data_IF_806461106211
#
_entry.id   IF_806461106211
#
_cell.length_a   1.000
_cell.length_b   1.000
_cell.length_c   1.000
_cell.angle_alpha   90.00
_cell.angle_beta   90.00
_cell.angle_gamma   90.00
#
_symmetry.space_group_name_H-M   'P 1'
#
loop_
_entity.id
_entity.type
_entity.pdbx_description
1 polymer ?
#
# COMPACT_ATOMS: atom_id res chain seq x y z
N UNK A 1 45.91 33.94 26.95
CA UNK A 1 44.57 32.85 28.11
C UNK A 1 43.65 33.37 27.10
N UNK A 2 43.23 34.79 26.72
CA UNK A 2 42.54 34.87 26.08
C UNK A 2 41.71 34.06 24.68
N UNK A 3 42.67 33.83 24.19
CA UNK A 3 42.50 33.00 22.83
C UNK A 3 41.96 31.31 23.43
N UNK A 4 42.24 30.74 24.12
CA UNK A 4 41.62 29.79 24.43
C UNK A 4 40.07 29.91 24.89
N UNK A 5 39.70 30.76 25.33
CA UNK A 5 38.20 31.03 26.08
C UNK A 5 37.35 30.90 24.47
N UNK A 6 38.17 31.96 23.00
CA UNK A 6 37.62 32.01 22.07
C UNK A 6 37.21 30.28 21.53
N UNK A 7 38.40 29.74 21.66
CA UNK A 7 38.01 28.35 20.83
C UNK A 7 37.01 27.43 21.48
N UNK A 8 36.65 27.40 22.75
CA UNK A 8 36.15 26.90 23.75
C UNK A 8 34.24 27.24 23.08
N UNK A 9 34.42 28.51 23.07
CA UNK A 9 32.77 29.15 22.45
C UNK A 9 32.79 28.43 21.31
N UNK A 10 33.74 28.43 19.86
CA UNK A 10 33.27 28.15 18.89
C UNK A 10 33.27 26.37 18.84
N UNK A 11 33.35 25.85 19.79
CA UNK A 11 33.65 24.40 19.80
C UNK A 11 32.06 24.01 20.23
N UNK A 12 31.50 24.83 21.33
CA UNK A 12 30.18 24.50 21.78
C UNK A 12 29.48 24.85 20.71
N UNK A 13 29.51 25.93 19.83
CA UNK A 13 28.94 26.13 19.28
C UNK A 13 28.71 25.27 17.81
N UNK A 14 29.52 24.66 17.79
CA UNK A 14 29.75 23.81 16.46
C UNK A 14 29.22 22.24 16.88
N UNK A 15 29.25 22.14 18.34
CA UNK A 15 28.34 20.86 18.71
C UNK A 15 26.99 21.16 18.58
N UNK A 16 26.50 22.05 18.46
CA UNK A 16 25.14 22.06 19.01
C UNK A 16 24.38 22.33 17.72
N UNK A 17 24.66 22.56 16.38
CA UNK A 17 24.42 22.64 15.05
C UNK A 17 24.18 21.33 14.16
N UNK A 18 24.92 20.34 14.93
CA UNK A 18 24.75 18.55 14.44
C UNK A 18 23.51 17.63 15.17
N UNK A 19 22.98 18.65 15.97
CA UNK A 19 21.70 17.83 16.88
C UNK A 19 20.34 17.82 15.65
N UNK A 20 19.72 18.61 14.58
CA UNK A 20 18.77 18.75 14.12
C UNK A 20 18.62 17.75 13.31
N UNK A 21 18.87 16.88 13.45
CA UNK A 21 18.39 15.93 13.09
C UNK A 21 16.38 15.88 12.24
N UNK A 22 16.44 16.38 11.52
CA UNK A 22 15.04 16.48 10.64
C UNK A 22 14.57 15.23 10.36
N UNK A 23 13.83 14.71 11.09
CA UNK A 23 13.43 13.15 11.00
C UNK A 23 11.92 13.83 10.17
N UNK A 24 12.09 13.58 9.25
CA UNK A 24 11.18 13.70 7.89
C UNK A 24 10.14 12.44 7.90
N UNK A 25 9.06 12.73 9.23
CA UNK A 25 8.24 11.40 9.12
C UNK A 25 7.79 11.62 7.53
N UNK A 26 8.05 10.46 7.38
CA UNK A 26 7.74 9.93 6.48
C UNK A 26 5.74 9.77 6.01
N UNK A 27 5.12 10.34 6.01
CA UNK A 27 3.59 10.71 5.97
C UNK A 27 3.54 9.06 5.18
N UNK A 28 2.91 7.92 6.02
CA UNK A 28 2.14 7.30 5.19
C UNK A 28 1.30 7.29 4.52
N UNK A 29 1.71 7.11 2.95
CA UNK A 29 0.31 7.23 1.95
C UNK A 29 -0.90 6.70 2.40
N UNK A 30 -2.36 7.33 2.77
CA UNK A 30 -3.11 6.94 2.52
C UNK A 30 -4.24 6.49 1.54
N UNK A 31 -4.23 4.96 1.02
CA UNK A 31 -4.85 4.06 -0.01
C UNK A 31 -6.25 4.17 0.75
N UNK A 32 -7.27 4.82 1.28
CA UNK A 32 -8.66 4.68 1.07
C UNK A 32 -9.25 5.46 -0.36
N UNK A 33 -10.41 4.57 -0.23
CA UNK A 33 -10.53 5.18 -1.71
C UNK A 33 -11.58 3.93 -2.57
N UNK A 34 -11.90 3.98 -3.53
CA UNK A 34 -12.52 3.10 -4.59
C UNK A 34 -11.16 3.15 -5.53
N UNK A 35 -10.87 2.06 -6.07
CA UNK A 35 -9.95 1.64 -6.71
C UNK A 35 -10.33 0.63 -8.16
N UNK A 36 -10.16 1.41 -9.12
CA UNK A 36 -10.85 -0.07 -10.54
C UNK A 36 -9.60 -0.22 -10.86
N UNK A 37 -9.69 -1.54 -11.19
CA UNK A 37 -8.92 -2.50 -11.86
C UNK A 37 -9.58 -3.30 -13.19
N UNK A 38 -8.77 -3.77 -14.09
CA UNK A 38 -8.90 -4.55 -14.90
C UNK A 38 -8.16 -6.00 -14.83
N UNK A 39 -8.40 -7.21 -14.90
CA UNK A 39 -7.86 -8.45 -14.22
C UNK A 39 -7.91 -9.21 -15.58
N UNK A 40 -6.83 -9.32 -16.44
CA UNK A 40 -6.66 -10.07 -17.35
C UNK A 40 -7.04 -11.66 -16.71
N UNK A 41 -8.01 -11.88 -17.86
CA UNK A 41 -8.20 -13.57 -17.66
C UNK A 41 -8.03 -13.91 -19.16
N UNK A 42 -8.08 -15.55 -19.16
CA UNK A 42 -7.72 -16.22 -20.76
C UNK A 42 -8.90 -15.95 -21.50
N UNK A 43 -10.16 -16.02 -20.75
CA UNK A 43 -11.45 -15.29 -22.18
C UNK A 43 -11.49 -14.12 -22.18
N UNK A 44 -10.84 -12.80 -21.86
CA UNK A 44 -10.83 -11.58 -21.88
C UNK A 44 -10.35 -10.62 -20.78
N UNK A 45 -11.08 -10.04 -19.60
CA UNK A 45 -10.98 -9.16 -18.77
C UNK A 45 -11.82 -9.14 -18.09
N UNK A 46 -12.02 -9.19 -16.79
CA UNK A 46 -12.83 -8.57 -15.50
C UNK A 46 -12.32 -7.44 -14.98
N UNK A 47 -13.64 -6.53 -14.66
CA UNK A 47 -13.44 -5.36 -14.05
C UNK A 47 -14.02 -6.16 -12.26
N UNK A 48 -12.40 -5.30 -11.59
CA UNK A 48 -12.80 -5.57 -9.80
C UNK A 48 -12.54 -3.59 -9.79
N UNK A 49 -13.28 -4.15 -8.35
CA UNK A 49 -13.38 -2.93 -7.51
C UNK A 49 -12.75 -2.59 -5.97
N UNK A 50 -12.19 -2.41 -5.42
CA UNK A 50 -11.68 -2.32 -4.07
C UNK A 50 -12.23 -1.20 -3.35
N UNK A 51 -13.11 -1.29 -2.45
CA UNK A 51 -13.20 -0.44 -1.78
C UNK A 51 -12.73 -0.23 -0.40
N UNK A 52 -11.76 0.34 -0.15
CA UNK A 52 -10.60 0.41 0.72
C UNK A 52 -11.07 1.76 1.92
N UNK A 53 -11.16 1.18 2.78
CA UNK A 53 -11.83 2.38 4.44
C UNK A 53 -10.71 2.24 4.82
N UNK A 54 -10.05 3.48 5.81
CA UNK A 54 -9.68 3.20 6.85
C UNK A 54 -10.05 3.24 8.14
N UNK A 55 -9.61 1.95 9.16
CA UNK A 55 -10.45 1.96 10.23
C UNK A 55 -9.95 2.88 11.22
N UNK A 56 -8.60 3.13 11.33
CA UNK A 56 -7.60 3.42 12.39
C UNK A 56 -6.34 4.13 11.42
N UNK A 57 -5.20 4.29 11.90
CA UNK A 57 -3.50 4.46 11.81
C UNK A 57 -3.23 3.76 11.53
N UNK A 58 -3.29 3.19 9.37
CA UNK A 58 -2.51 2.04 9.47
C UNK A 58 -2.85 0.85 8.75
N UNK A 59 -4.51 0.95 9.64
CA UNK A 59 -5.27 0.01 9.64
C UNK A 59 -6.07 0.29 8.26
N UNK A 60 -6.83 -1.30 7.77
CA UNK A 60 -7.70 -0.42 6.49
C UNK A 60 -8.46 -2.10 6.76
N UNK A 61 -10.19 -1.54 6.15
CA UNK A 61 -10.90 -3.18 5.75
C UNK A 61 -11.07 -2.77 3.85
N UNK A 62 -11.85 -3.95 3.24
CA UNK A 62 -11.54 -4.30 2.08
C UNK A 62 -12.91 -4.58 1.32
N UNK A 63 -13.97 -3.77 1.02
CA UNK A 63 -14.65 -4.94 -0.20
C UNK A 63 -14.34 -5.22 -1.30
N UNK A 64 -14.71 -6.19 -2.42
CA UNK A 64 -14.34 -6.44 -3.73
C UNK A 64 -15.41 -6.57 -4.40
N UNK A 65 -16.00 -6.05 -5.58
CA UNK A 65 -16.59 -5.97 -6.29
C UNK A 65 -16.24 -6.71 -7.97
N UNK A 66 -16.96 -7.27 -8.50
CA UNK A 66 -16.68 -7.71 -9.60
C UNK A 66 -17.67 -7.78 -10.16
N UNK A 67 -18.38 -6.05 -10.88
CA UNK A 67 -19.83 -6.35 -11.98
C UNK A 67 -19.67 -7.34 -12.92
N UNK A 68 -18.44 -7.60 -13.39
CA UNK A 68 -19.28 -8.35 -14.73
C UNK A 68 -19.68 -9.42 -14.16
N UNK A 69 -19.28 -10.07 -13.65
CA UNK A 69 -19.51 -11.72 -12.84
C UNK A 69 -20.86 -11.31 -12.28
N UNK A 70 -21.78 -10.09 -11.48
CA UNK A 70 -22.79 -9.82 -10.78
C UNK A 70 -22.52 -9.93 -9.46
N UNK A 71 -20.90 -9.63 -8.72
CA UNK A 71 -20.62 -10.03 -7.50
C UNK A 71 -20.80 -8.70 -6.72
N UNK A 72 -21.11 -8.35 -5.93
CA UNK A 72 -20.70 -7.26 -5.20
C UNK A 72 -20.65 -7.55 -3.84
N UNK A 73 -19.71 -6.36 -3.37
CA UNK A 73 -19.74 -6.26 -1.55
C UNK A 73 -18.94 -7.85 -1.40
N UNK A 74 -18.03 -7.95 -1.53
CA UNK A 74 -17.33 -9.21 -1.19
C UNK A 74 -16.11 -9.02 -0.27
N UNK A 75 -16.89 -9.57 0.90
CA UNK A 75 -16.11 -9.19 2.08
C UNK A 75 -14.61 -9.65 2.13
N UNK A 76 -13.32 -9.03 2.96
CA UNK A 76 -12.22 -9.36 2.79
C UNK A 76 -11.42 -9.62 4.08
N UNK A 77 -10.71 -10.72 4.05
CA UNK A 77 -10.60 -10.96 5.55
C UNK A 77 -9.35 -9.86 5.95
N UNK A 78 -7.98 -9.86 5.38
CA UNK A 78 -7.39 -8.91 5.53
C UNK A 78 -6.89 -7.75 4.75
N UNK A 79 -6.68 -6.62 4.98
CA UNK A 79 -5.86 -5.59 4.22
C UNK A 79 -4.69 -4.80 5.06
N UNK A 80 -3.95 -5.38 4.36
CA UNK A 80 -2.54 -4.77 4.96
C UNK A 80 -1.58 -3.55 3.43
N UNK A 81 -1.59 -2.31 4.15
CA UNK A 81 -0.18 -1.42 3.36
C UNK A 81 0.75 -1.11 4.24
N UNK A 82 1.82 -1.54 3.63
CA UNK A 82 3.41 -1.44 4.29
C UNK A 82 4.36 -1.25 3.06
N UNK A 83 5.32 -0.54 3.16
CA UNK A 83 6.61 -0.20 1.87
C UNK A 83 6.01 -0.05 1.01
N UNK A 84 4.66 0.45 0.55
CA UNK A 84 3.93 0.82 -1.06
C UNK A 84 3.59 -0.12 -1.49
N UNK A 85 3.55 -1.44 -0.28
CA UNK A 85 2.35 -2.72 -1.29
C UNK A 85 1.15 -2.95 -0.63
N UNK A 86 0.05 -3.16 -1.31
CA UNK A 86 -1.04 -3.23 -0.94
C UNK A 86 -1.11 -4.89 -0.58
N UNK A 87 -1.74 -5.22 0.25
CA UNK A 87 -2.18 -6.84 0.01
C UNK A 87 -3.57 -7.23 0.74
N UNK A 88 -4.23 -7.76 0.25
CA UNK A 88 -5.62 -8.14 0.22
C UNK A 88 -6.08 -9.94 0.00
N UNK A 89 -6.54 -9.90 1.61
CA UNK A 89 -6.66 -11.44 1.14
C UNK A 89 -8.28 -11.74 1.39
N UNK A 90 -8.50 -12.51 0.33
CA UNK A 90 -9.75 -12.99 0.45
C UNK A 90 -10.39 -14.26 0.01
N UNK A 91 -10.50 -15.20 1.69
CA UNK A 91 -10.49 -16.63 1.54
C UNK A 91 -11.86 -17.31 1.10
N UNK A 92 -12.96 -16.51 1.05
CA UNK A 92 -14.38 -16.76 0.75
C UNK A 92 -14.21 -17.26 -0.60
N UNK A 93 -13.47 -16.49 -1.41
CA UNK A 93 -13.06 -17.10 -3.08
C UNK A 93 -12.08 -17.62 -3.04
N UNK A 94 -11.31 -17.60 -2.16
CA UNK A 94 -9.89 -18.69 -2.32
C UNK A 94 -9.25 -17.34 -3.32
N UNK A 95 -8.93 -16.04 -2.92
CA UNK A 95 -8.37 -15.23 -3.72
C UNK A 95 -7.30 -14.55 -2.72
N UNK A 96 -6.50 -13.98 -3.71
CA UNK A 96 -5.39 -13.11 -2.83
C UNK A 96 -4.85 -11.71 -3.43
N UNK A 97 -4.65 -10.95 -3.61
CA UNK A 97 -3.90 -9.61 -3.98
C UNK A 97 -2.61 -8.82 -3.49
N UNK A 98 -1.68 -8.91 -3.92
CA UNK A 98 -0.22 -7.98 -3.71
C UNK A 98 -0.37 -7.17 -4.93
N UNK A 99 -0.14 -6.10 -4.69
CA UNK A 99 0.12 -5.12 -5.69
C UNK A 99 0.94 -3.76 -5.19
N UNK A 100 1.62 -3.05 -5.57
CA UNK A 100 2.95 -2.22 -5.29
C UNK A 100 1.71 -0.58 -5.65
N UNK A 101 1.85 0.09 -4.34
CA UNK A 101 1.67 1.65 -5.46
C UNK A 101 2.59 2.69 -5.87
N UNK A 102 2.09 3.03 -6.82
CA UNK A 102 2.91 4.01 -7.83
C UNK A 102 2.98 5.56 -7.57
N UNK A 103 4.30 6.42 -8.05
CA UNK A 103 3.69 7.35 -7.77
C UNK A 103 2.82 8.58 -8.55
N UNK A 104 2.20 7.87 -9.28
CA UNK A 104 0.90 8.71 -10.08
C UNK A 104 0.01 7.76 -9.93
N UNK A 105 -0.47 7.55 -8.00
CA UNK A 105 -1.44 6.76 -7.64
C UNK A 105 -2.30 5.75 -8.49
N UNK A 106 -1.23 4.74 -9.43
CA UNK A 106 -2.14 3.19 -9.64
C UNK A 106 -0.73 2.70 -8.61
N UNK A 107 -2.07 1.44 -8.70
CA UNK A 107 -1.52 -0.14 -7.79
C UNK A 107 -1.48 -1.33 -8.59
N UNK A 108 -0.24 -1.60 -9.46
CA UNK A 108 -0.07 -2.42 -10.32
C UNK A 108 0.67 -3.96 -9.48
N UNK A 109 -0.31 -5.20 -9.76
CA UNK A 109 0.01 -6.29 -8.95
C UNK A 109 -0.51 -7.22 -9.28
N UNK A 110 -0.52 -8.62 -8.93
CA UNK A 110 -1.21 -9.78 -8.82
C UNK A 110 -2.19 -10.10 -8.27
N UNK A 111 -3.16 -10.85 -9.34
CA UNK A 111 -4.25 -11.10 -8.25
C UNK A 111 -4.49 -13.15 -8.65
N UNK A 112 -4.12 -13.72 -7.68
CA UNK A 112 -4.42 -15.07 -7.21
C UNK A 112 -5.46 -15.55 -6.96
N UNK A 113 -6.23 -16.45 -7.84
CA UNK A 113 -7.52 -17.01 -7.29
C UNK A 113 -7.29 -18.82 -7.78
N UNK A 114 -7.15 -19.30 -6.13
CA UNK A 114 -6.85 -20.73 -6.08
C UNK A 114 -7.99 -21.72 -6.40
N UNK A 115 -8.42 -21.75 -7.84
CA UNK A 115 -9.63 -22.52 -8.32
C UNK A 115 -8.63 -23.71 -8.03
N UNK A 116 -9.66 -25.51 -7.78
CA UNK A 116 -9.34 -26.85 -8.00
C UNK A 116 -8.47 -26.89 -9.08
N UNK A 117 -8.67 -26.50 -9.86
CA UNK A 117 -7.73 -26.15 -11.57
C UNK A 117 -7.16 -25.44 -11.86
N UNK A 118 -5.95 -25.10 -11.85
CA UNK A 118 -4.57 -24.86 -12.15
C UNK A 118 -4.73 -23.77 -13.34
N UNK A 119 -5.32 -22.28 -12.89
CA UNK A 119 -5.54 -21.41 -13.60
C UNK A 119 -4.75 -20.10 -13.32
N UNK A 120 -3.87 -19.60 -13.73
CA UNK A 120 -2.65 -18.99 -13.57
C UNK A 120 -2.47 -17.43 -12.68
N UNK A 121 -1.54 -17.23 -12.52
CA UNK A 121 -1.66 -15.63 -12.06
C UNK A 121 -2.01 -14.31 -13.02
N UNK A 122 -3.06 -13.72 -12.71
CA UNK A 122 -3.44 -12.81 -13.31
C UNK A 122 -2.79 -11.60 -12.84
N UNK A 123 -2.75 -10.59 -13.43
CA UNK A 123 -1.83 -9.29 -13.70
C UNK A 123 -3.30 -8.03 -13.54
N UNK A 124 -2.88 -7.16 -12.66
CA UNK A 124 -3.96 -6.56 -12.05
C UNK A 124 -3.20 -4.90 -12.67
N UNK A 125 -3.37 -3.82 -13.74
CA UNK A 125 -2.90 -2.92 -13.84
C UNK A 125 -3.57 -1.81 -13.49
#
# INVERSE_FOLDING_TARGET
MKTLKAVYLVTVITGLLTGLSLSSSASAQDISGTWHGKLTVPTGSLTLVFHINQTGEGTYITTLDSPDQGANGIKTQTTSFKDSILTVQTPVIHASYKGKLSNDRSISGTFTHVVAYNLGFLAIA
#
